data_IF_356710639643
#
_entry.id   IF_356710639643
#
_cell.length_a   1.000
_cell.length_b   1.000
_cell.length_c   1.000
_cell.angle_alpha   90.00
_cell.angle_beta   90.00
_cell.angle_gamma   90.00
#
_symmetry.space_group_name_H-M   'P 1'
#
loop_
_entity.id
_entity.type
_entity.pdbx_description
1 polymer ?
#
# COMPACT_ATOMS: atom_id res chain seq x y z
N UNK A 1 -2.53 24.45 -12.13
CA UNK A 1 -2.91 23.23 -11.60
C UNK A 1 -2.94 22.15 -12.65
N UNK A 2 -3.60 22.32 -13.55
CA UNK A 2 -2.69 21.66 -15.03
C UNK A 2 -0.70 21.25 -15.27
N UNK A 3 -0.38 22.25 -15.58
CA UNK A 3 0.68 22.36 -15.49
C UNK A 3 1.74 21.70 -14.34
N UNK A 4 1.11 22.20 -12.96
CA UNK A 4 1.88 21.11 -12.27
C UNK A 4 1.42 20.11 -12.34
N UNK A 5 0.46 18.93 -12.56
CA UNK A 5 -0.03 17.66 -12.70
C UNK A 5 0.97 17.31 -13.50
N UNK A 6 0.81 18.29 -14.98
CA UNK A 6 1.74 17.50 -16.71
C UNK A 6 2.96 17.73 -15.64
N UNK A 7 3.84 18.21 -14.67
CA UNK A 7 5.45 18.65 -14.75
C UNK A 7 5.58 17.20 -14.08
N UNK A 8 4.59 16.92 -12.85
CA UNK A 8 4.54 15.80 -11.80
C UNK A 8 4.60 14.25 -12.73
N UNK A 9 3.79 14.73 -13.71
CA UNK A 9 3.32 12.92 -14.25
C UNK A 9 4.58 12.88 -15.43
N UNK A 10 5.32 13.78 -15.97
CA UNK A 10 6.57 14.05 -16.48
C UNK A 10 7.59 13.80 -15.71
N UNK A 11 7.97 14.12 -13.92
CA UNK A 11 8.76 13.84 -13.56
C UNK A 11 8.49 11.92 -13.19
N UNK A 12 7.31 11.77 -12.76
CA UNK A 12 7.11 9.76 -12.50
C UNK A 12 7.72 9.12 -13.97
N UNK A 13 8.07 9.75 -15.02
CA UNK A 13 8.39 8.79 -16.43
C UNK A 13 9.89 8.31 -15.77
N UNK A 14 10.88 9.12 -15.68
CA UNK A 14 12.53 8.73 -15.48
C UNK A 14 12.39 8.32 -14.11
N UNK A 15 11.39 8.16 -13.06
CA UNK A 15 11.60 7.30 -11.97
C UNK A 15 11.50 5.88 -12.21
N UNK A 16 9.94 5.36 -13.11
CA UNK A 16 10.03 4.50 -13.68
C UNK A 16 10.94 3.50 -14.41
N UNK A 17 10.89 4.64 -15.27
CA UNK A 17 12.56 3.83 -16.15
C UNK A 17 13.86 3.64 -15.64
N UNK A 18 14.36 4.46 -14.27
CA UNK A 18 15.40 3.45 -13.84
C UNK A 18 14.50 2.63 -12.68
N UNK A 19 13.11 2.41 -12.19
CA UNK A 19 13.32 1.10 -11.70
C UNK A 19 13.07 0.01 -12.39
N UNK A 20 12.62 0.35 -13.81
CA UNK A 20 12.38 -0.67 -14.77
C UNK A 20 14.05 -1.35 -15.42
N UNK A 21 15.26 -0.58 -15.21
CA UNK A 21 16.63 -0.74 -15.68
C UNK A 21 16.64 -1.64 -14.31
N UNK A 22 16.64 -0.67 -14.01
CA UNK A 22 17.52 -1.45 -12.21
C UNK A 22 16.36 -2.88 -12.07
N UNK A 23 15.18 -3.41 -12.05
CA UNK A 23 14.48 -4.54 -12.05
C UNK A 23 15.19 -5.59 -12.93
N UNK A 24 15.43 -5.09 -14.45
CA UNK A 24 15.56 -5.36 -15.50
C UNK A 24 17.15 -6.23 -15.12
N UNK A 25 17.89 -5.25 -15.04
CA UNK A 25 19.65 -5.75 -14.30
C UNK A 25 19.26 -6.31 -13.36
N UNK A 26 18.92 -6.04 -11.93
CA UNK A 26 18.13 -7.10 -10.74
C UNK A 26 18.68 -8.36 -11.24
N UNK A 27 17.76 -9.10 -12.25
CA UNK A 27 17.61 -10.41 -12.67
C UNK A 27 18.90 -10.96 -13.55
N UNK A 28 19.35 -10.28 -14.25
CA UNK A 28 20.95 -10.57 -14.65
C UNK A 28 21.69 -10.55 -13.99
N UNK A 29 21.64 -9.83 -12.79
CA UNK A 29 23.15 -10.16 -11.50
C UNK A 29 22.76 -11.51 -10.90
N UNK A 30 21.16 -11.61 -10.63
CA UNK A 30 20.54 -13.02 -9.93
C UNK A 30 21.77 -13.95 -10.75
N UNK A 31 22.18 -15.35 -9.54
CA UNK A 31 22.94 -16.08 -9.70
C UNK A 31 21.50 -17.21 -10.33
N UNK A 32 21.65 -17.84 -11.89
CA UNK A 32 20.38 -18.38 -12.38
C UNK A 32 20.49 -18.16 -13.84
N UNK A 33 19.98 -19.33 -14.67
CA UNK A 33 19.60 -18.93 -15.84
C UNK A 33 18.21 -19.72 -15.61
N UNK A 34 17.27 -18.28 -16.56
CA UNK A 34 15.77 -18.26 -16.32
C UNK A 34 15.39 -19.53 -17.28
N UNK A 35 16.49 -19.90 -18.50
CA UNK A 35 16.20 -21.37 -19.50
C UNK A 35 16.60 -22.02 -18.66
N UNK A 36 17.31 -22.90 -17.87
CA UNK A 36 17.95 -23.68 -17.11
C UNK A 36 16.39 -23.68 -15.64
N UNK A 37 15.44 -22.45 -15.65
CA UNK A 37 14.32 -23.10 -15.16
C UNK A 37 13.20 -23.52 -15.31
N UNK A 38 13.32 -23.25 -16.45
CA UNK A 38 11.95 -23.58 -17.80
C UNK A 38 12.11 -24.77 -18.17
N UNK A 39 13.72 -24.92 -18.31
CA UNK A 39 13.97 -26.52 -19.05
C UNK A 39 14.07 -27.56 -18.29
N UNK A 40 14.01 -27.93 -16.62
CA UNK A 40 13.77 -28.41 -15.47
C UNK A 40 15.43 -28.84 -15.69
N UNK A 41 15.25 -30.23 -14.49
CA UNK A 41 16.43 -30.76 -14.22
C UNK A 41 17.43 -31.50 -15.20
N UNK A 42 16.42 -32.48 -15.99
CA UNK A 42 16.47 -33.39 -17.02
C UNK A 42 16.61 -32.69 -18.06
N UNK A 43 16.79 -31.24 -18.53
CA UNK A 43 16.49 -30.78 -19.92
C UNK A 43 18.27 -31.24 -20.62
N UNK A 44 17.77 -31.26 -21.94
CA UNK A 44 19.59 -31.37 -22.69
C UNK A 44 19.77 -30.14 -22.69
N UNK A 45 21.28 -30.25 -23.53
CA UNK A 45 21.80 -28.84 -23.99
C UNK A 45 21.46 -28.50 -25.12
N UNK A 46 20.93 -29.15 -25.97
CA UNK A 46 20.16 -28.27 -27.38
C UNK A 46 18.50 -27.95 -27.02
N UNK A 47 17.97 -28.67 -25.91
CA UNK A 47 16.70 -27.77 -25.20
C UNK A 47 16.86 -26.71 -24.57
N UNK A 48 17.79 -26.69 -23.77
CA UNK A 48 18.15 -25.47 -23.00
C UNK A 48 18.60 -24.29 -24.06
N UNK A 49 19.31 -24.48 -24.72
CA UNK A 49 20.04 -23.19 -25.94
C UNK A 49 18.95 -22.77 -27.12
N UNK A 50 17.41 -23.70 -27.17
CA UNK A 50 16.38 -23.58 -27.92
C UNK A 50 15.69 -22.59 -26.62
N UNK A 51 15.37 -22.87 -25.52
CA UNK A 51 14.90 -22.02 -24.87
C UNK A 51 15.28 -20.83 -24.60
N UNK A 52 16.99 -20.76 -24.05
CA UNK A 52 17.76 -19.43 -24.47
C UNK A 52 17.28 -18.31 -25.66
N UNK A 53 17.19 -19.00 -27.04
CA UNK A 53 17.01 -18.20 -28.24
C UNK A 53 15.68 -18.09 -28.03
N UNK A 54 14.67 -18.83 -27.89
CA UNK A 54 13.39 -18.20 -27.67
C UNK A 54 12.92 -17.15 -26.86
N UNK A 55 13.51 -17.30 -25.86
CA UNK A 55 13.59 -15.83 -24.89
C UNK A 55 14.33 -14.99 -25.37
N UNK A 56 15.08 -15.27 -26.42
CA UNK A 56 16.04 -14.09 -26.88
C UNK A 56 17.37 -13.64 -25.43
N UNK A 57 17.36 -14.68 -24.79
CA UNK A 57 18.42 -14.37 -23.96
C UNK A 57 20.12 -14.28 -24.44
N UNK A 58 19.85 -14.75 -25.96
CA UNK A 58 21.35 -14.75 -26.69
C UNK A 58 21.78 -13.51 -27.26
N UNK A 59 20.83 -12.39 -27.32
CA UNK A 59 20.64 -10.98 -27.58
C UNK A 59 21.38 -9.97 -27.05
N UNK A 60 22.46 -8.89 -27.49
CA UNK A 60 22.89 -8.35 -26.70
C UNK A 60 21.68 -7.76 -25.63
N UNK A 61 22.29 -7.17 -24.27
CA UNK A 61 21.31 -6.67 -23.17
C UNK A 61 20.66 -5.76 -23.63
N UNK A 62 21.09 -4.64 -24.29
CA UNK A 62 19.95 -3.30 -24.61
C UNK A 62 19.00 -4.03 -25.40
N UNK A 63 19.09 -4.64 -26.58
CA UNK A 63 18.42 -5.52 -27.12
C UNK A 63 17.03 -6.25 -26.42
N UNK A 64 17.61 -6.82 -25.51
CA UNK A 64 16.69 -7.47 -24.76
C UNK A 64 15.83 -6.27 -24.00
N UNK A 65 16.60 -5.64 -23.78
CA UNK A 65 16.14 -4.04 -22.30
C UNK A 65 14.69 -3.70 -23.42
N UNK A 66 15.00 -3.15 -24.28
CA UNK A 66 14.30 -2.30 -24.89
C UNK A 66 13.02 -3.15 -26.20
N UNK A 67 13.30 -4.65 -26.11
CA UNK A 67 12.59 -5.69 -26.27
C UNK A 67 11.29 -6.01 -25.50
N UNK A 68 11.78 -6.08 -23.82
CA UNK A 68 11.24 -6.06 -22.86
C UNK A 68 10.28 -4.77 -22.58
N UNK A 69 11.04 -3.55 -22.51
CA UNK A 69 10.11 -2.87 -22.57
C UNK A 69 8.65 -1.97 -23.64
N UNK A 70 9.23 -2.87 -25.04
CA UNK A 70 8.06 -2.46 -25.90
C UNK A 70 7.00 -3.64 -25.20
N UNK A 71 7.59 -4.65 -24.80
CA UNK A 71 5.88 -5.62 -24.36
C UNK A 71 5.36 -4.95 -23.05
N UNK A 72 6.24 -4.28 -22.70
CA UNK A 72 5.36 -3.69 -21.18
C UNK A 72 4.27 -2.68 -21.82
N UNK A 73 5.23 -1.94 -22.10
CA UNK A 73 4.16 -0.69 -23.02
C UNK A 73 2.99 -1.65 -24.23
N UNK A 74 2.88 -2.30 -24.29
CA UNK A 74 1.74 -3.02 -24.80
C UNK A 74 1.16 -4.03 -23.90
N UNK A 75 1.27 -3.74 -22.43
CA UNK A 75 0.83 -4.51 -21.82
C UNK A 75 0.87 -6.24 -21.92
N UNK A 76 2.07 -6.62 -22.21
CA UNK A 76 2.43 -7.98 -21.95
C UNK A 76 3.71 -8.16 -21.07
N UNK A 77 3.25 -8.43 -20.21
CA UNK A 77 4.21 -9.01 -18.48
C UNK A 77 4.66 -10.09 -18.20
N UNK A 78 4.31 -10.40 -19.52
CA UNK A 78 4.67 -12.14 -19.93
C UNK A 78 4.46 -13.35 -19.48
N UNK A 79 4.66 -14.32 -19.01
CA UNK A 79 3.97 -15.84 -18.85
C UNK A 79 4.97 -16.33 -17.56
N UNK A 80 4.22 -16.56 -16.27
CA UNK A 80 5.30 -16.93 -14.89
C UNK A 80 5.99 -18.42 -15.88
N UNK A 81 6.92 -18.31 -15.51
CA UNK A 81 7.94 -19.66 -15.40
C UNK A 81 7.39 -20.72 -14.70
N UNK A 82 6.64 -21.15 -13.57
CA UNK A 82 6.27 -21.98 -12.52
C UNK A 82 5.06 -22.64 -13.02
N UNK A 83 4.08 -21.59 -13.10
CA UNK A 83 2.06 -21.73 -13.72
C UNK A 83 2.44 -22.02 -14.81
N UNK A 84 2.81 -21.15 -15.70
CA UNK A 84 2.25 -21.10 -17.31
C UNK A 84 1.48 -19.96 -17.39
N UNK A 85 1.15 -19.44 -16.76
CA UNK A 85 -0.01 -18.57 -16.38
C UNK A 85 0.71 -17.33 -16.90
N UNK A 86 -0.70 -16.12 -17.70
CA UNK A 86 0.17 -14.93 -18.21
C UNK A 86 0.25 -14.32 -16.73
N UNK A 87 1.34 -13.30 -16.68
CA UNK A 87 1.33 -12.76 -15.13
C UNK A 87 0.16 -11.83 -15.03
N UNK A 88 -0.64 -10.66 -15.91
CA UNK A 88 -1.01 -9.72 -15.96
C UNK A 88 -2.56 -10.82 -15.23
N UNK A 89 -3.01 -12.08 -16.08
CA UNK A 89 -3.91 -12.71 -15.34
C UNK A 89 -3.88 -13.00 -13.64
N UNK A 90 -2.58 -13.33 -13.32
CA UNK A 90 -2.45 -13.28 -11.58
C UNK A 90 -2.25 -12.29 -11.07
N UNK A 91 -1.99 -11.19 -11.46
CA UNK A 91 -2.28 -10.11 -10.92
C UNK A 91 -3.95 -10.02 -10.78
N UNK A 92 -3.98 -9.68 -11.75
CA UNK A 92 -6.20 -9.39 -11.72
C UNK A 92 -6.77 -10.25 -10.77
N UNK A 93 -6.21 -11.08 -10.40
CA UNK A 93 -7.03 -12.53 -9.62
C UNK A 93 -6.60 -11.97 -7.94
N UNK A 94 -5.50 -11.35 -8.03
CA UNK A 94 -5.10 -10.75 -6.56
C UNK A 94 -4.68 -9.18 -5.95
N UNK A 95 -5.75 -8.37 -6.86
CA UNK A 95 -5.53 -7.04 -6.98
C UNK A 95 -6.65 -6.80 -5.88
N UNK A 96 -8.00 -7.43 -5.82
CA UNK A 96 -9.08 -6.89 -5.61
C UNK A 96 -9.22 -7.02 -3.88
N UNK A 97 -8.29 -8.55 -3.26
CA UNK A 97 -7.86 -8.65 -1.87
C UNK A 97 -7.70 -7.35 -1.24
N UNK A 98 -6.00 -7.27 -2.23
CA UNK A 98 -5.30 -6.43 -1.21
C UNK A 98 -6.00 -5.11 -1.46
N UNK A 99 -6.37 -4.48 -2.55
CA UNK A 99 -6.95 -3.00 -2.11
C UNK A 99 -8.13 -3.01 -1.46
N UNK A 100 -8.92 -3.83 -1.45
CA UNK A 100 -10.12 -3.77 -0.35
C UNK A 100 -9.87 -3.53 1.15
N UNK A 101 -8.93 -4.64 1.39
CA UNK A 101 -8.05 -4.57 2.84
C UNK A 101 -7.70 -3.57 2.99
N UNK A 102 -6.83 -2.79 2.01
CA UNK A 102 -6.19 -1.50 2.02
C UNK A 102 -6.84 0.05 2.38
N UNK A 103 -7.86 -0.07 1.69
CA UNK A 103 -8.82 0.60 1.71
C UNK A 103 -9.76 0.92 2.59
N UNK A 104 -10.33 -0.30 3.36
CA UNK A 104 -11.31 -0.62 4.08
C UNK A 104 -10.50 -0.74 5.86
N UNK A 105 -8.96 -0.26 5.67
CA UNK A 105 -7.89 -0.15 6.70
C UNK A 105 -7.57 1.00 6.98
N UNK A 106 -7.70 2.00 5.72
CA UNK A 106 -7.68 3.44 5.90
C UNK A 106 -8.62 4.06 6.34
N UNK A 107 -9.82 3.70 6.02
CA UNK A 107 -11.00 4.00 6.38
C UNK A 107 -11.25 4.19 7.48
N UNK A 108 -11.07 3.08 8.13
CA UNK A 108 -11.43 2.77 9.40
C UNK A 108 -10.38 3.64 10.37
N UNK A 109 -8.98 3.19 9.89
CA UNK A 109 -8.04 4.11 11.04
C UNK A 109 -8.54 5.91 10.67
N UNK A 110 -8.95 6.11 9.79
CA UNK A 110 -8.97 7.87 9.65
C UNK A 110 -10.38 8.26 10.32
N UNK A 111 -11.35 7.36 10.22
CA UNK A 111 -12.79 8.14 11.32
C UNK A 111 -12.44 7.79 12.23
N UNK A 112 -11.04 6.64 13.01
CA UNK A 112 -11.01 6.65 14.60
C UNK A 112 -9.77 7.63 14.75
N UNK A 113 -8.57 7.55 13.98
CA UNK A 113 -7.88 8.39 14.51
C UNK A 113 -7.61 9.81 13.95
N UNK A 114 -7.69 10.54 13.16
CA UNK A 114 -8.34 11.84 13.00
C UNK A 114 -9.40 12.27 14.41
N UNK A 115 -10.14 11.94 14.92
CA UNK A 115 -11.08 12.46 15.77
C UNK A 115 -10.37 12.25 17.38
N UNK A 116 -9.98 11.57 17.36
CA UNK A 116 -8.73 10.70 18.39
C UNK A 116 -7.77 11.48 18.75
N UNK A 117 -6.92 12.01 17.62
CA UNK A 117 -5.71 13.02 17.05
C UNK A 117 -5.92 14.67 17.72
N UNK A 118 -7.53 14.96 16.86
CA UNK A 118 -8.19 16.00 17.61
C UNK A 118 -8.12 16.81 19.15
N UNK A 119 -9.13 15.35 19.50
CA UNK A 119 -9.04 15.32 20.81
C UNK A 119 -8.01 15.60 22.09
N UNK A 120 -7.27 14.21 21.58
CA UNK A 120 -5.83 14.67 22.46
C UNK A 120 -5.20 16.05 22.32
N UNK A 121 -4.95 16.64 20.93
CA UNK A 121 -4.59 17.88 21.26
C UNK A 121 -5.49 19.22 21.71
N UNK A 122 -6.56 18.98 21.53
CA UNK A 122 -7.34 19.65 22.69
C UNK A 122 -7.67 19.86 23.81
N UNK A 123 -7.19 18.53 24.51
CA UNK A 123 -7.46 18.16 25.66
C UNK A 123 -5.74 17.87 26.51
N UNK A 124 -4.69 18.66 25.70
CA UNK A 124 -2.94 18.65 25.42
C UNK A 124 -2.77 18.81 27.30
N UNK A 125 -1.96 18.00 27.75
CA UNK A 125 -1.64 17.46 28.93
C UNK A 125 -2.66 16.92 30.04
N UNK A 126 -3.64 16.41 29.64
CA UNK A 126 -4.65 16.00 30.42
C UNK A 126 -4.37 14.04 30.46
N UNK A 127 -4.97 13.43 30.94
CA UNK A 127 -5.12 12.34 31.30
C UNK A 127 -5.90 11.45 29.62
N UNK A 128 -6.56 11.83 29.33
CA UNK A 128 -6.89 11.82 27.95
C UNK A 128 -5.96 12.09 26.83
N UNK A 129 -5.13 12.65 26.79
CA UNK A 129 -3.98 13.24 25.87
C UNK A 129 -3.25 11.82 26.44
N UNK A 130 -2.95 11.55 27.53
CA UNK A 130 -1.84 10.07 27.56
C UNK A 130 -2.43 8.88 27.18
N UNK A 131 -3.81 8.83 27.63
CA UNK A 131 -4.08 7.68 27.07
C UNK A 131 -4.12 7.67 25.81
N UNK A 132 -4.76 8.51 24.76
CA UNK A 132 -4.56 8.60 23.03
C UNK A 132 -3.33 8.10 22.74
N UNK A 133 -2.50 8.50 23.08
CA UNK A 133 -0.74 8.78 22.90
C UNK A 133 -0.23 7.31 23.55
N UNK A 134 -0.61 6.54 24.93
CA UNK A 134 -0.46 5.18 25.43
C UNK A 134 -0.96 4.31 24.37
N UNK A 135 -2.05 4.34 24.02
CA UNK A 135 -2.72 3.27 23.09
C UNK A 135 -2.07 3.61 21.40
N UNK A 136 -1.45 4.82 21.30
CA UNK A 136 -0.59 4.80 20.01
C UNK A 136 0.76 3.55 20.61
N UNK A 137 1.28 4.22 21.40
CA UNK A 137 2.50 3.14 21.61
C UNK A 137 2.46 1.45 21.51
N UNK A 138 1.46 0.98 22.33
CA UNK A 138 1.04 0.06 22.01
C UNK A 138 0.58 -0.66 20.93
N UNK A 139 -0.26 0.12 20.18
CA UNK A 139 -0.56 0.03 18.74
C UNK A 139 1.32 0.12 17.89
N UNK A 140 1.63 0.32 18.17
CA UNK A 140 3.33 0.01 17.26
C UNK A 140 3.96 -1.00 17.74
N UNK A 141 3.73 -1.12 18.88
CA UNK A 141 4.78 -2.76 20.34
C UNK A 141 4.42 -3.49 19.89
N UNK A 142 3.17 -4.16 19.18
CA UNK A 142 1.93 -5.22 19.35
C UNK A 142 2.24 -5.75 18.06
N UNK A 143 3.08 -6.65 17.24
CA UNK A 143 3.32 -7.11 15.80
C UNK A 143 2.01 -7.26 15.47
N UNK A 144 1.49 -7.00 14.13
CA UNK A 144 -0.02 -6.98 13.67
C UNK A 144 -0.25 -8.68 13.44
N UNK A 145 0.60 -8.96 13.49
CA UNK A 145 0.51 -11.05 13.23
C UNK A 145 -0.09 -11.45 14.74
N UNK A 146 0.25 -10.96 15.65
CA UNK A 146 -0.29 -11.29 16.89
C UNK A 146 -1.43 -10.77 17.57
N UNK A 147 -2.11 -9.44 16.58
CA UNK A 147 -3.20 -9.18 16.53
C UNK A 147 -4.04 -9.63 16.29
N UNK A 148 -3.72 -10.25 14.62
CA UNK A 148 -4.08 -11.10 13.80
C UNK A 148 -4.91 -12.28 14.79
N UNK A 149 -3.49 -13.14 14.68
CA UNK A 149 -4.16 -14.29 15.56
C UNK A 149 -5.00 -14.44 17.08
N UNK A 150 -4.86 -13.08 17.63
CA UNK A 150 -5.38 -12.94 18.77
C UNK A 150 -7.18 -12.62 18.04
N UNK A 151 -7.16 -11.89 17.36
CA UNK A 151 -8.56 -11.80 16.37
C UNK A 151 -9.39 -13.07 16.10
N UNK A 152 -8.41 -13.65 15.63
CA UNK A 152 -9.18 -15.16 14.85
C UNK A 152 -9.48 -15.91 16.03
N UNK A 153 -8.44 -16.67 16.96
CA UNK A 153 -8.71 -16.76 18.30
C UNK A 153 -10.06 -16.02 18.70
N UNK A 154 -10.58 -15.50 18.88
CA UNK A 154 -11.84 -14.70 19.92
C UNK A 154 -12.48 -14.80 19.01
N UNK A 155 -13.12 -14.25 17.72
CA UNK A 155 -13.66 -13.70 16.99
C UNK A 155 -14.15 -14.90 15.89
N UNK A 156 -13.09 -15.18 15.68
CA UNK A 156 -13.65 -17.00 14.48
C UNK A 156 -13.64 -18.47 14.88
N UNK A 157 -12.93 -18.74 16.12
CA UNK A 157 -13.09 -19.42 17.09
C UNK A 157 -13.65 -19.72 18.17
N UNK A 158 -13.78 -18.80 18.64
CA UNK A 158 -14.66 -18.89 20.43
C UNK A 158 -16.05 -18.29 20.03
N UNK A 159 -15.92 -17.13 19.76
CA UNK A 159 -17.33 -16.69 19.35
C UNK A 159 -18.02 -16.73 18.06
N UNK A 160 -17.03 -17.20 16.75
CA UNK A 160 -17.76 -18.26 15.84
C UNK A 160 -18.50 -16.75 14.54
N UNK A 161 -18.26 -15.51 15.24
CA UNK A 161 -18.96 -14.54 14.46
C UNK A 161 -18.68 -14.71 13.01
N UNK A 162 -17.23 -14.94 12.63
CA UNK A 162 -16.67 -14.48 11.20
C UNK A 162 -16.25 -15.69 10.54
N UNK A 163 -15.68 -16.11 9.35
CA UNK A 163 -15.18 -17.14 9.21
C UNK A 163 -13.32 -16.81 9.39
N UNK A 164 -12.63 -18.26 10.00
CA UNK A 164 -11.18 -17.92 10.47
C UNK A 164 -10.45 -17.49 9.09
N UNK A 165 -10.59 -18.03 7.81
CA UNK A 165 -9.73 -17.50 6.51
C UNK A 165 -10.38 -17.48 5.56
N UNK A 166 -9.49 -16.64 4.25
CA UNK A 166 -9.86 -16.69 2.63
C UNK A 166 -10.42 -15.08 2.59
N UNK A 167 -11.04 -15.76 1.08
CA UNK A 167 -11.35 -13.98 0.78
C UNK A 167 -12.69 -14.44 0.01
N UNK A 168 -13.33 -13.20 -0.45
CA UNK A 168 -14.95 -13.27 -1.04
C UNK A 168 -14.74 -12.09 -1.59
N UNK A 169 -15.31 -12.22 -3.32
CA UNK A 169 -14.92 -11.00 -3.69
C UNK A 169 -16.13 -10.52 -4.16
N UNK A 170 -16.12 -9.02 -3.67
CA UNK A 170 -17.73 -8.41 -3.25
C UNK A 170 -18.70 -8.54 -4.21
N UNK A 171 -18.44 -9.20 -5.43
CA UNK A 171 -19.62 -9.27 -6.38
C UNK A 171 -19.73 -10.48 -6.58
N UNK A 172 -19.68 -11.40 -5.16
CA UNK A 172 -20.35 -12.60 -4.36
C UNK A 172 -21.24 -12.03 -3.55
N UNK A 173 -21.41 -10.97 -3.10
CA UNK A 173 -22.24 -10.19 -2.44
C UNK A 173 -21.56 -9.42 -0.89
N UNK A 174 -22.39 -8.29 -0.82
CA UNK A 174 -21.72 -7.49 0.49
C UNK A 174 -21.12 -8.49 1.86
N UNK A 175 -22.30 -9.54 2.53
CA UNK A 175 -22.02 -9.55 3.68
C UNK A 175 -20.97 -10.57 3.39
N UNK A 176 -20.90 -12.19 2.86
CA UNK A 176 -19.55 -12.47 2.95
C UNK A 176 -18.21 -12.02 2.61
N UNK A 177 -18.42 -11.15 1.68
CA UNK A 177 -16.98 -10.51 1.53
C UNK A 177 -16.80 -9.60 2.80
N UNK A 178 -17.71 -8.63 3.88
CA UNK A 178 -17.32 -8.12 5.16
C UNK A 178 -16.96 -8.88 5.55
N UNK A 179 -17.47 -9.76 6.09
CA UNK A 179 -17.07 -11.32 7.19
C UNK A 179 -15.91 -11.44 7.01
N UNK A 180 -15.31 -11.89 5.83
CA UNK A 180 -13.72 -11.96 5.74
C UNK A 180 -12.69 -10.79 5.46
N UNK A 181 -13.02 -10.10 5.74
CA UNK A 181 -12.26 -8.54 5.63
C UNK A 181 -11.98 -7.38 6.88
N UNK A 182 -13.52 -8.19 7.48
CA UNK A 182 -13.29 -7.41 8.74
C UNK A 182 -11.92 -7.91 10.02
N UNK A 183 -11.56 -8.99 10.00
CA UNK A 183 -10.24 -8.92 11.28
C UNK A 183 -9.06 -8.72 10.29
N UNK A 184 -8.74 -8.95 9.22
CA UNK A 184 -7.69 -8.40 8.77
C UNK A 184 -7.19 -6.60 8.63
N UNK A 185 -9.03 -6.25 8.41
CA UNK A 185 -8.59 -4.69 8.52
C UNK A 185 -8.58 -4.28 9.78
N UNK A 186 -9.06 -4.47 10.88
CA UNK A 186 -9.11 -4.37 12.41
C UNK A 186 -7.72 -4.75 12.63
N UNK A 187 -7.06 -5.87 12.55
CA UNK A 187 -5.60 -5.81 12.37
C UNK A 187 -4.81 -5.11 12.37
N UNK A 188 -4.65 -4.87 10.80
CA UNK A 188 -4.18 -3.49 10.42
C UNK A 188 -4.49 -1.93 10.74
N UNK A 189 -5.39 -2.13 11.03
CA UNK A 189 -5.72 -0.70 11.75
C UNK A 189 -5.43 0.02 12.68
N UNK A 190 -5.03 -1.42 13.64
CA UNK A 190 -4.14 -0.33 15.23
C UNK A 190 -3.02 0.23 14.55
N UNK A 191 -2.05 -0.34 14.02
CA UNK A 191 -1.05 0.58 13.56
C UNK A 191 -1.24 1.61 13.11
N UNK A 192 -2.21 2.00 12.40
CA UNK A 192 -2.58 3.19 11.32
C UNK A 192 -3.23 3.68 11.92
N UNK A 193 -4.38 3.76 13.31
CA UNK A 193 -4.96 4.44 14.30
C UNK A 193 -3.82 5.00 14.83
N UNK A 194 -2.65 4.34 15.09
CA UNK A 194 -1.60 4.85 16.42
C UNK A 194 -0.76 6.13 15.47
N UNK A 195 -0.54 6.19 14.12
CA UNK A 195 0.44 6.46 13.32
C UNK A 195 -0.28 8.09 13.21
N UNK A 196 -1.52 7.64 12.64
CA UNK A 196 -2.41 8.83 12.04
C UNK A 196 -2.85 9.69 13.24
N UNK A 197 -3.46 9.23 14.76
CA UNK A 197 -3.70 9.77 15.84
C UNK A 197 -2.59 11.05 16.23
N UNK A 198 -1.32 10.33 16.25
CA UNK A 198 0.03 10.79 16.57
C UNK A 198 0.01 12.41 15.82
N UNK A 199 -0.03 11.68 14.49
CA UNK A 199 0.26 12.78 13.37
C UNK A 199 -0.81 13.96 13.73
N UNK A 200 -2.12 13.71 13.51
CA UNK A 200 -3.01 14.50 13.80
C UNK A 200 -2.88 15.62 14.94
N UNK A 201 -2.33 14.83 15.96
CA UNK A 201 -2.04 15.47 17.14
C UNK A 201 -1.28 16.68 17.09
N UNK A 202 0.05 16.17 16.83
CA UNK A 202 0.98 16.64 16.57
C UNK A 202 0.87 17.90 15.83
N UNK A 203 0.39 18.10 14.51
CA UNK A 203 -0.04 18.86 13.57
C UNK A 203 -1.00 20.21 14.23
N UNK A 204 -1.73 18.93 15.30
CA UNK A 204 -3.03 20.70 15.38
C UNK A 204 -2.47 21.13 16.82
N UNK A 205 -1.72 20.69 17.62
CA UNK A 205 -0.99 21.46 18.67
C UNK A 205 -0.36 22.44 18.24
N UNK A 206 0.00 22.70 16.86
CA UNK A 206 0.57 23.84 16.45
C UNK A 206 -0.10 24.69 15.70
N UNK A 207 -0.95 23.94 15.18
CA UNK A 207 -2.15 25.05 14.54
C UNK A 207 -2.73 25.62 15.60
N UNK A 208 -3.19 24.94 16.96
CA UNK A 208 -3.86 25.78 17.88
C UNK A 208 -3.17 26.72 18.91
N UNK A 209 -2.09 26.81 18.59
CA UNK A 209 -1.95 27.93 18.73
C UNK A 209 -1.24 29.08 18.05
N UNK A 210 -2.05 29.19 16.79
CA UNK A 210 -2.00 29.98 15.87
C UNK A 210 -3.13 31.66 16.12
N UNK A 211 -2.36 32.63 15.74
CA UNK A 211 -3.66 33.68 16.09
C UNK A 211 -4.77 34.17 15.99
N UNK A 212 -4.80 33.22 14.61
CA UNK A 212 -6.79 33.01 13.62
C UNK A 212 -7.47 32.46 14.31
N UNK A 213 -6.21 31.32 14.79
CA UNK A 213 -7.25 30.44 15.87
C UNK A 213 -7.55 31.65 17.01
N UNK A 214 -6.86 31.90 17.59
CA UNK A 214 -7.14 32.95 18.93
C UNK A 214 -8.60 34.09 18.68
N UNK A 215 -8.31 34.42 17.24
CA UNK A 215 -9.01 34.96 16.63
C UNK A 215 -10.74 34.53 16.41
N UNK A 216 -10.39 33.10 15.96
CA UNK A 216 -12.00 32.71 16.07
C UNK A 216 -12.63 32.52 17.13
N UNK A 217 -12.15 31.99 18.39
CA UNK A 217 -12.24 32.18 20.02
C UNK A 217 -12.63 33.69 20.19
N UNK A 218 -11.96 34.52 20.35
CA UNK A 218 -12.51 35.87 20.47
C UNK A 218 -14.27 36.40 19.68
N UNK A 219 -14.44 36.08 18.59
CA UNK A 219 -15.48 35.93 18.00
C UNK A 219 -16.43 35.19 17.97
N UNK A 220 -16.27 34.76 18.97
CA UNK A 220 -17.75 33.29 19.38
C UNK A 220 -17.25 32.22 19.17
N UNK A 221 -16.91 31.86 18.26
CA UNK A 221 -17.22 30.53 17.26
C UNK A 221 -17.11 29.27 18.58
N UNK A 222 -17.70 28.43 18.49
CA UNK A 222 -17.82 27.40 19.37
C UNK A 222 -16.64 26.19 18.56
N UNK A 223 -16.54 25.61 20.11
CA UNK A 223 -15.35 24.85 20.23
C UNK A 223 -15.27 24.17 19.31
N UNK A 224 -16.20 23.15 18.73
CA UNK A 224 -16.18 22.26 17.93
C UNK A 224 -15.78 22.48 16.17
N UNK A 225 -16.43 23.91 15.85
CA UNK A 225 -16.04 24.32 14.81
C UNK A 225 -14.79 24.95 14.54
N UNK A 226 -14.45 25.33 15.44
CA UNK A 226 -12.64 26.14 15.77
C UNK A 226 -12.09 24.89 15.85
N UNK A 227 -12.34 23.77 15.91
CA UNK A 227 -11.33 22.64 16.12
C UNK A 227 -11.58 21.76 14.72
N UNK A 228 -12.42 21.37 13.89
CA UNK A 228 -12.77 21.11 13.01
C UNK A 228 -13.02 21.69 11.61
N UNK A 229 -12.90 22.93 11.52
CA UNK A 229 -13.65 23.57 10.61
C UNK A 229 -12.26 24.62 10.14
N UNK A 230 -11.54 25.34 11.29
CA UNK A 230 -10.45 26.47 11.58
C UNK A 230 -9.25 25.23 11.61
N UNK A 231 -9.28 24.83 12.79
CA UNK A 231 -7.96 24.30 12.85
C UNK A 231 -6.94 22.93 11.96
N UNK A 232 -8.24 21.74 11.97
CA UNK A 232 -7.88 20.74 11.49
C UNK A 232 -7.57 21.15 9.95
N UNK A 233 -8.08 21.59 9.07
CA UNK A 233 -8.02 22.13 7.67
C UNK A 233 -6.30 22.61 7.95
N UNK A 234 -6.32 23.23 8.16
CA UNK A 234 -5.03 23.92 8.25
C UNK A 234 -3.66 22.73 8.71
N UNK A 235 -4.22 22.15 9.64
CA UNK A 235 -3.26 20.68 10.14
C UNK A 235 -3.04 19.67 9.24
N UNK A 236 -4.27 19.57 7.80
CA UNK A 236 -4.67 18.44 7.47
C UNK A 236 -3.07 18.04 6.30
N UNK A 237 -2.43 19.01 5.87
CA UNK A 237 -1.26 18.35 5.31
C UNK A 237 -0.12 17.47 5.41
N UNK A 238 0.42 17.52 6.87
CA UNK A 238 0.77 16.65 7.22
C UNK A 238 -0.27 15.24 7.85
N UNK A 239 -1.03 15.53 8.10
CA UNK A 239 -1.91 14.01 7.89
C UNK A 239 -2.03 13.55 7.05
N UNK A 240 -2.52 13.78 5.86
CA UNK A 240 -2.56 13.17 4.41
C UNK A 240 -1.27 12.83 3.99
N UNK A 241 -0.55 13.42 4.61
CA UNK A 241 0.85 12.74 3.50
C UNK A 241 0.70 11.36 4.83
N UNK A 242 0.82 11.43 6.02
CA UNK A 242 0.90 9.70 6.56
C UNK A 242 -0.43 8.93 6.03
N UNK A 243 -1.29 9.41 5.86
CA UNK A 243 -2.35 8.81 5.11
C UNK A 243 -2.40 8.13 3.83
N UNK A 244 -1.53 9.35 2.55
CA UNK A 244 -1.49 8.32 1.60
C UNK A 244 0.19 7.77 1.47
N UNK A 245 1.02 7.92 2.35
CA UNK A 245 2.34 6.93 2.35
C UNK A 245 1.45 5.77 3.51
N UNK A 246 1.10 5.72 4.29
CA UNK A 246 -0.18 4.45 5.11
C UNK A 246 -0.30 3.81 3.73
N UNK A 247 -1.28 4.39 2.96
CA UNK A 247 -2.34 3.63 1.93
C UNK A 247 -0.82 3.02 0.78
N UNK A 248 0.35 3.51 0.19
CA UNK A 248 1.00 2.67 -0.51
C UNK A 248 1.72 2.00 -0.05
N UNK A 249 2.15 1.70 1.68
CA UNK A 249 2.82 0.66 2.06
C UNK A 249 1.96 -0.33 2.30
N UNK A 250 0.46 -0.26 2.40
CA UNK A 250 -0.71 -1.00 2.51
C UNK A 250 -0.70 -1.83 1.60
N UNK A 251 -0.53 -0.89 0.05
CA UNK A 251 -1.15 -2.29 -1.05
C UNK A 251 0.24 -2.59 -0.96
N UNK A 252 1.42 -2.22 -1.08
CA UNK A 252 3.15 -2.92 -1.24
C UNK A 252 3.18 -4.16 -0.17
N UNK A 253 2.70 -4.02 1.01
CA UNK A 253 3.23 -4.47 2.09
C UNK A 253 2.39 -5.50 3.05
N UNK A 254 1.20 -5.68 2.67
CA UNK A 254 0.34 -6.54 3.52
C UNK A 254 0.80 -8.44 3.97
N UNK A 255 1.68 -9.15 3.20
CA UNK A 255 1.76 -9.92 3.10
C UNK A 255 1.83 -10.90 4.30
N UNK A 256 2.44 -9.90 5.56
CA UNK A 256 2.33 -11.20 6.72
C UNK A 256 0.64 -11.02 7.19
N UNK A 257 -0.39 -9.84 7.15
CA UNK A 257 -1.81 -10.34 7.24
C UNK A 257 -2.61 -11.20 6.45
N UNK A 258 -2.08 -11.09 5.05
CA UNK A 258 -2.07 -12.22 3.78
C UNK A 258 -1.91 -13.33 3.59
N UNK A 259 -0.96 -13.72 4.99
CA UNK A 259 -0.59 -15.49 4.80
C UNK A 259 -0.99 -15.52 6.30
N UNK A 260 -1.13 -14.59 7.20
CA UNK A 260 -2.04 -15.08 8.76
C UNK A 260 -3.70 -15.20 8.17
N UNK A 261 -4.15 -14.58 7.60
CA UNK A 261 -5.83 -14.69 7.35
C UNK A 261 -6.05 -15.54 5.62
N UNK A 262 -4.68 -16.11 5.21
CA UNK A 262 -5.07 -17.09 3.75
C UNK A 262 -5.74 -15.79 2.82
N UNK A 263 -5.33 -15.12 2.76
CA UNK A 263 -6.22 -13.93 1.82
C UNK A 263 -4.96 -13.99 0.45
N UNK A 264 -5.77 -13.99 -0.80
CA UNK A 264 -4.66 -14.85 -1.82
C UNK A 264 -3.98 -13.20 -2.50
N UNK A 265 -4.30 -12.48 -1.95
CA UNK A 265 -3.21 -10.86 -2.50
C UNK A 265 -1.96 -10.63 -3.19
N UNK A 266 -1.51 -9.61 -3.51
CA UNK A 266 -0.66 -8.98 -3.71
C UNK A 266 0.51 -9.43 -3.33
N UNK A 267 0.68 -8.89 -1.55
CA UNK A 267 2.29 -9.37 -1.21
C UNK A 267 2.66 -10.76 -0.97
N UNK A 268 1.59 -11.56 -0.82
CA UNK A 268 1.65 -13.20 -1.10
C UNK A 268 1.95 -13.66 -2.45
N UNK A 269 1.17 -12.79 -3.53
CA UNK A 269 1.71 -13.38 -4.64
C UNK A 269 3.13 -13.04 -5.17
N UNK A 270 3.88 -11.92 -4.04
CA UNK A 270 5.45 -11.45 -4.51
C UNK A 270 5.96 -12.31 -4.08
N UNK A 271 5.59 -12.64 -2.39
CA UNK A 271 6.75 -13.70 -2.05
C UNK A 271 7.01 -14.74 -2.63
N UNK A 272 5.27 -15.95 -2.82
CA UNK A 272 5.72 -16.82 -3.54
C UNK A 272 6.43 -17.01 -4.56
N UNK A 273 6.41 -15.82 -5.60
CA UNK A 273 7.27 -15.64 -6.72
C UNK A 273 8.77 -15.83 -6.55
N UNK A 274 8.96 -14.97 -5.46
CA UNK A 274 10.53 -14.99 -4.91
C UNK A 274 11.14 -15.71 -4.92
N UNK A 275 10.29 -16.58 -3.50
CA UNK A 275 10.85 -17.93 -3.22
C UNK A 275 11.13 -19.30 -4.16
N UNK A 276 9.66 -18.98 -5.49
CA UNK A 276 9.53 -19.76 -6.77
C UNK A 276 10.88 -19.12 -7.65
N UNK A 277 11.53 -18.12 -7.28
CA UNK A 277 12.44 -17.58 -8.29
C UNK A 277 11.91 -17.46 -9.80
N UNK A 278 10.38 -17.20 -10.21
CA UNK A 278 9.50 -16.35 -10.61
C UNK A 278 9.47 -15.59 -11.53
N UNK A 279 10.72 -15.25 -11.90
CA UNK A 279 11.09 -14.00 -12.56
C UNK A 279 10.36 -13.24 -13.20
N UNK A 280 9.35 -13.29 -14.11
CA UNK A 280 8.32 -12.40 -14.85
C UNK A 280 7.38 -12.03 -14.03
N UNK A 281 7.02 -13.10 -12.99
CA UNK A 281 5.94 -11.90 -11.98
C UNK A 281 6.76 -11.13 -10.87
N UNK A 282 8.08 -11.77 -10.41
CA UNK A 282 9.12 -10.33 -9.67
C UNK A 282 8.93 -9.72 -10.23
N UNK A 283 9.07 -9.12 -11.69
CA UNK A 283 9.33 -8.13 -12.59
C UNK A 283 7.94 -7.47 -12.15
N UNK A 284 7.21 -7.82 -12.62
CA UNK A 284 5.68 -7.22 -13.10
C UNK A 284 5.40 -6.70 -11.27
N UNK A 285 5.33 -7.33 -10.42
CA UNK A 285 5.21 -7.09 -8.86
C UNK A 285 6.12 -5.59 -8.48
N UNK A 286 7.78 -5.98 -8.69
CA UNK A 286 7.77 -4.75 -8.79
C UNK A 286 7.39 -3.39 -8.97
N UNK A 287 7.18 -3.62 -10.50
CA UNK A 287 6.66 -2.41 -11.36
C UNK A 287 5.84 -2.08 -10.77
N UNK A 288 4.77 -3.01 -10.64
CA UNK A 288 3.02 -2.79 -10.23
C UNK A 288 2.96 -1.95 -8.90
N UNK A 289 3.85 -2.67 -8.02
CA UNK A 289 4.09 -1.88 -6.43
C UNK A 289 4.69 -0.31 -6.84
N UNK A 290 5.30 0.08 -7.34
CA UNK A 290 6.34 1.04 -7.98
C UNK A 290 5.58 2.10 -8.73
N UNK A 291 4.59 1.57 -9.43
CA UNK A 291 3.54 2.41 -10.50
C UNK A 291 2.69 2.97 -9.24
N UNK A 292 1.98 1.83 -8.57
CA UNK A 292 0.56 2.29 -7.44
C UNK A 292 1.80 3.69 -6.60
N UNK A 293 2.81 3.16 -6.27
CA UNK A 293 3.51 4.28 -5.30
C UNK A 293 3.62 5.48 -5.77
N UNK A 294 4.11 5.77 -7.27
CA UNK A 294 4.00 6.86 -7.55
C UNK A 294 2.53 7.88 -7.99
N UNK A 295 1.41 6.95 -8.39
CA UNK A 295 0.41 6.98 -7.96
C UNK A 295 -0.14 7.47 -6.83
N UNK A 296 -0.19 7.12 -5.94
CA UNK A 296 -0.52 7.39 -4.27
C UNK A 296 0.05 9.04 -4.20
N UNK A 297 1.89 8.92 -4.17
CA UNK A 297 2.29 10.23 -4.49
C UNK A 297 1.67 11.06 -5.01
N UNK A 298 1.25 11.24 -6.49
CA UNK A 298 0.81 11.73 -7.17
C UNK A 298 -0.83 12.53 -6.71
N UNK A 299 -1.60 11.46 -6.13
CA UNK A 299 -2.83 11.37 -5.36
C UNK A 299 -2.50 12.69 -4.37
N UNK A 300 -1.64 12.32 -3.23
CA UNK A 300 -1.40 13.61 -2.47
C UNK A 300 -0.65 14.59 -3.10
N UNK A 301 -0.22 14.92 -3.82
CA UNK A 301 0.57 16.01 -4.42
C UNK A 301 -1.04 17.01 -4.88
N UNK A 302 -1.93 15.98 -5.64
CA UNK A 302 -3.14 16.38 -5.63
C UNK A 302 -4.34 17.20 -4.31
N UNK A 303 -4.02 16.65 -3.51
CA UNK A 303 -4.76 16.67 -2.43
C UNK A 303 -3.84 17.81 -1.53
N UNK A 304 -2.61 17.77 -1.28
CA UNK A 304 -1.68 19.37 -1.06
C UNK A 304 -2.53 20.29 -2.19
N UNK A 305 -2.65 20.48 -3.46
CA UNK A 305 -3.26 21.62 -3.65
C UNK A 305 -4.75 22.13 -3.74
N UNK A 306 -5.47 21.05 -3.43
CA UNK A 306 -6.67 21.56 -2.68
C UNK A 306 -7.20 21.58 -1.46
N UNK A 307 -5.77 21.60 -1.15
CA UNK A 307 -6.26 22.12 0.64
C UNK A 307 -5.45 23.49 0.89
N UNK A 308 -4.49 23.42 0.30
CA UNK A 308 -3.76 24.76 0.54
C UNK A 308 -3.68 25.76 -0.96
N UNK A 309 -4.09 26.33 -0.92
CA UNK A 309 -4.42 27.32 -2.76
C UNK A 309 -3.03 27.78 -2.32
N UNK A 310 -2.30 28.18 -1.18
CA UNK A 310 -1.25 28.87 -1.05
C UNK A 310 -0.28 27.91 -1.99
N UNK A 311 -0.55 26.58 -2.19
CA UNK A 311 0.70 26.00 -3.14
C UNK A 311 0.31 26.30 -4.60
N UNK A 312 1.08 27.74 -4.74
CA UNK A 312 0.71 27.72 -6.00
C UNK A 312 2.23 27.65 -7.14
N UNK A 313 2.32 26.69 -8.08
CA UNK A 313 3.67 26.80 -8.48
C UNK A 313 3.52 27.33 -10.31
#
# INVERSE_FOLDING_TARGET
MLGYLVRRVLAAVPVMGVVALFVFLLLRITPGDPAAILAGDNATPQQLERIRTSLGLNEPLYVQFFTWINKLLHGDLGVSLISNVPVLKMIGQRVEPSISIAIATIILAVVIAVPLGVIAAWKHGTWIDRGVMGLSVLGFSVPVFVIGYVLIQLFAIDLRWVPVQGFRSITQGFGPFFERIILPTLALSFIYIALIARMTRASMLDVLGEDYVRTARAKGIGEIAVLFRHALRNAAVPVITVIGTGFALLISGVVVTESVFNIPGIGRLTVDAVLARDYPVIQAMILLTSLLYVSVNLLIDVAYTLLDPRIRY
#
